data_IF_285380861984
#
_entry.id   IF_285380861984
#
_cell.length_a   1.000
_cell.length_b   1.000
_cell.length_c   1.000
_cell.angle_alpha   90.00
_cell.angle_beta   90.00
_cell.angle_gamma   90.00
#
_symmetry.space_group_name_H-M   'P 1'
#
loop_
_entity.id
_entity.type
_entity.pdbx_description
1 polymer ?
#
# COMPACT_ATOMS: atom_id res chain seq x y z
N UNK A 1 -30.29 7.01 -12.36
CA UNK A 1 -30.97 6.39 -12.55
C UNK A 1 -30.78 5.31 -13.91
N UNK A 2 -29.65 4.40 -13.67
CA UNK A 2 -28.34 4.09 -12.67
C UNK A 2 -27.07 4.19 -12.80
N UNK A 3 -26.38 5.13 -11.87
CA UNK A 3 -24.81 5.52 -11.30
C UNK A 3 -24.22 4.29 -11.15
N UNK A 4 -24.87 3.46 -11.07
CA UNK A 4 -24.17 2.05 -10.35
C UNK A 4 -23.60 0.94 -10.72
N UNK A 5 -23.20 1.31 -12.34
CA UNK A 5 -22.02 0.24 -12.79
C UNK A 5 -21.21 0.99 -13.75
N UNK A 6 -21.10 2.08 -13.44
CA UNK A 6 -19.32 2.81 -13.54
C UNK A 6 -18.24 2.53 -13.42
N UNK A 7 -17.99 1.39 -12.38
CA UNK A 7 -17.03 1.22 -11.99
C UNK A 7 -16.67 -0.46 -12.05
N UNK A 8 -16.32 -0.58 -13.20
CA UNK A 8 -15.88 -1.86 -13.73
C UNK A 8 -14.43 -1.84 -13.74
N UNK A 9 -13.44 -2.62 -12.38
CA UNK A 9 -11.94 -2.23 -12.75
C UNK A 9 -11.43 -2.62 -14.08
N UNK A 10 -10.40 -2.00 -14.44
CA UNK A 10 -9.98 -2.14 -15.78
C UNK A 10 -9.26 -3.02 -16.11
N UNK A 11 -8.73 -4.03 -14.61
CA UNK A 11 -8.20 -5.63 -14.80
C UNK A 11 -9.28 -6.83 -14.62
N UNK A 12 -8.38 -7.60 -15.60
CA UNK A 12 -9.30 -9.12 -15.52
C UNK A 12 -8.63 -9.76 -13.88
N UNK A 13 -9.87 -10.42 -13.34
CA UNK A 13 -9.17 -11.06 -12.08
C UNK A 13 -8.21 -11.71 -12.06
N UNK A 14 -7.62 -12.54 -13.54
CA UNK A 14 -6.36 -13.31 -13.52
C UNK A 14 -5.24 -12.15 -13.17
N UNK A 15 -5.20 -11.25 -13.97
CA UNK A 15 -4.06 -10.01 -13.63
C UNK A 15 -3.83 -9.71 -12.16
N UNK A 16 -5.42 -9.45 -12.08
CA UNK A 16 -5.66 -9.16 -10.22
C UNK A 16 -4.58 -9.87 -9.26
N UNK A 17 -4.48 -11.20 -9.49
CA UNK A 17 -4.06 -12.55 -8.41
C UNK A 17 -2.77 -12.38 -8.72
N UNK A 18 -2.30 -12.01 -10.22
CA UNK A 18 -1.03 -11.83 -10.30
C UNK A 18 0.02 -10.63 -9.93
N UNK A 19 -0.56 -9.38 -9.71
CA UNK A 19 -0.87 -7.97 -9.27
C UNK A 19 -0.41 -8.19 -7.42
N UNK A 20 -2.01 -8.68 -6.79
CA UNK A 20 -1.60 -9.38 -5.51
C UNK A 20 -0.78 -10.05 -5.07
N UNK A 21 -0.15 -11.33 -5.87
CA UNK A 21 0.88 -12.25 -5.79
C UNK A 21 2.02 -11.41 -5.73
N UNK A 22 2.36 -10.54 -6.53
CA UNK A 22 3.61 -9.83 -7.25
C UNK A 22 3.39 -8.78 -5.85
N UNK A 23 2.40 -8.10 -5.29
CA UNK A 23 2.81 -7.46 -3.86
C UNK A 23 3.20 -7.90 -2.98
N UNK A 24 1.97 -9.34 -2.50
CA UNK A 24 2.75 -9.82 -1.20
C UNK A 24 4.29 -10.52 -1.51
N UNK A 25 4.93 -10.68 -2.47
CA UNK A 25 6.01 -11.12 -2.68
C UNK A 25 7.04 -9.96 -2.17
N UNK A 26 6.83 -8.34 -3.04
CA UNK A 26 7.57 -7.58 -2.90
C UNK A 26 7.49 -6.89 -1.48
N UNK A 27 6.96 -6.86 -0.72
CA UNK A 27 6.45 -6.44 0.60
C UNK A 27 7.30 -7.56 1.65
N UNK A 28 6.73 -8.91 1.24
CA UNK A 28 7.17 -10.19 2.08
C UNK A 28 9.11 -9.83 1.78
N UNK A 29 9.77 -9.23 0.52
CA UNK A 29 10.88 -8.84 0.45
C UNK A 29 11.52 -7.53 1.03
N UNK A 30 10.96 -6.64 1.28
CA UNK A 30 11.23 -5.50 1.67
C UNK A 30 11.33 -5.48 3.21
N UNK A 31 10.29 -5.86 3.86
CA UNK A 31 10.63 -6.34 5.42
C UNK A 31 11.86 -7.30 6.19
N UNK A 32 12.23 -8.10 5.39
CA UNK A 32 13.94 -8.64 5.42
C UNK A 32 14.58 -7.18 5.35
N UNK A 33 14.82 -6.57 4.51
CA UNK A 33 15.57 -5.98 4.03
C UNK A 33 15.33 -4.73 4.61
N UNK A 34 14.69 -4.34 5.25
CA UNK A 34 14.40 -3.15 5.96
C UNK A 34 14.98 -3.71 7.63
N UNK A 35 14.77 -4.69 7.82
CA UNK A 35 15.10 -5.43 9.37
C UNK A 35 17.19 -5.45 9.41
N UNK A 36 17.25 -6.00 8.14
CA UNK A 36 19.23 -5.79 7.71
C UNK A 36 19.56 -4.89 7.60
N UNK A 37 18.71 -3.78 6.89
CA UNK A 37 19.25 -1.98 7.32
C UNK A 37 19.37 -1.99 8.80
N UNK A 38 18.29 -2.21 9.37
CA UNK A 38 17.97 -1.20 10.79
C UNK A 38 19.17 -2.36 11.66
N UNK A 39 19.33 -3.34 11.17
CA UNK A 39 20.77 -4.41 12.31
C UNK A 39 21.86 -3.80 11.52
N UNK A 40 21.96 -3.44 10.41
CA UNK A 40 23.17 -3.10 10.23
C UNK A 40 23.56 -1.72 10.59
N UNK A 41 22.99 -0.79 10.77
CA UNK A 41 23.03 0.62 11.14
C UNK A 41 23.29 0.88 12.95
N UNK A 42 22.39 -0.40 12.97
CA UNK A 42 22.37 -0.57 14.19
C UNK A 42 23.65 -1.13 14.74
N UNK A 43 24.44 -1.48 14.18
CA UNK A 43 26.04 -2.20 14.37
C UNK A 43 25.34 -3.73 15.74
N UNK A 44 24.20 -3.88 15.37
CA UNK A 44 23.88 -5.36 16.06
C UNK A 44 23.33 -6.90 14.94
N UNK A 45 23.63 -8.01 15.55
CA UNK A 45 23.65 -9.23 15.20
C UNK A 45 22.22 -9.01 13.95
N UNK A 46 22.22 -9.36 12.73
CA UNK A 46 20.99 -9.69 12.07
C UNK A 46 20.60 -11.55 12.04
N UNK A 47 19.32 -11.51 12.73
CA UNK A 47 18.78 -12.65 13.11
C UNK A 47 17.46 -13.10 12.12
N UNK A 48 17.63 -14.62 12.16
CA UNK A 48 16.87 -15.28 11.20
C UNK A 48 15.00 -15.05 11.59
N UNK A 49 15.08 -15.27 12.57
CA UNK A 49 13.76 -14.53 13.88
C UNK A 49 13.56 -13.07 13.30
N UNK A 50 14.07 -12.43 13.39
CA UNK A 50 13.98 -10.96 12.79
C UNK A 50 13.52 -10.58 11.80
N UNK A 51 14.68 -11.58 10.58
CA UNK A 51 14.10 -11.77 8.99
C UNK A 51 12.72 -11.58 9.11
N UNK A 52 12.36 -13.38 9.34
CA UNK A 52 10.96 -13.40 9.64
C UNK A 52 9.66 -12.90 9.79
N UNK A 53 10.03 -12.16 10.70
CA UNK A 53 9.17 -11.30 11.38
C UNK A 53 9.06 -10.05 10.48
N UNK A 54 10.12 -9.14 9.63
CA UNK A 54 9.97 -8.31 8.80
C UNK A 54 9.16 -9.03 7.80
N UNK A 55 9.43 -10.09 7.21
CA UNK A 55 8.72 -10.67 5.76
C UNK A 55 7.28 -10.63 6.56
N UNK A 56 6.79 -11.33 7.26
CA UNK A 56 5.75 -11.47 7.85
C UNK A 56 4.52 -10.17 8.01
N UNK A 57 5.54 -9.37 8.75
CA UNK A 57 4.86 -7.82 8.69
C UNK A 57 4.16 -7.67 7.35
N UNK A 58 5.24 -7.53 6.03
CA UNK A 58 5.40 -7.25 4.75
C UNK A 58 4.11 -7.85 4.30
N UNK A 59 4.05 -9.12 4.29
CA UNK A 59 2.99 -10.34 4.04
C UNK A 59 1.33 -9.35 4.44
N UNK A 60 1.28 -9.11 5.84
CA UNK A 60 0.32 -8.67 6.64
C UNK A 60 -0.24 -7.99 5.71
N UNK A 61 0.62 -6.73 5.49
CA UNK A 61 0.41 -5.19 4.90
C UNK A 61 -0.56 -5.77 3.19
N UNK A 62 0.65 -6.44 2.53
CA UNK A 62 -0.19 -6.64 1.75
C UNK A 62 -1.15 -7.50 1.18
N UNK A 63 -1.45 -8.48 1.83
CA UNK A 63 -2.28 -9.66 2.01
C UNK A 63 -3.49 -8.71 2.92
N UNK A 64 -3.55 -7.97 3.43
CA UNK A 64 -4.90 -7.37 3.88
C UNK A 64 -5.36 -6.47 2.57
N UNK A 65 -4.65 -6.03 1.88
CA UNK A 65 -4.79 -5.03 0.67
C UNK A 65 -5.19 -5.85 0.03
N UNK A 66 -4.67 -6.42 -0.77
CA UNK A 66 -5.39 -7.61 -1.72
C UNK A 66 -6.50 -8.68 -1.34
N UNK A 67 -6.91 -8.51 0.10
CA UNK A 67 -8.00 -9.18 0.65
C UNK A 67 -8.94 -7.72 0.43
N UNK A 68 -8.82 -6.98 0.84
CA UNK A 68 -9.95 -5.60 1.03
C UNK A 68 -10.34 -5.56 -0.79
N UNK A 69 -9.37 -5.56 -0.97
CA UNK A 69 -9.56 -5.63 -2.97
C UNK A 69 -10.33 -6.15 -3.66
N UNK A 70 -10.31 -7.55 -2.83
CA UNK A 70 -10.78 -8.71 -3.54
C UNK A 70 -11.97 -8.78 -3.34
N UNK A 71 -12.19 -8.48 -1.82
CA UNK A 71 -14.04 -8.59 -1.68
C UNK A 71 -14.96 -7.21 -2.04
N UNK A 72 -13.87 -6.04 -2.45
CA UNK A 72 -14.67 -5.17 -3.05
C UNK A 72 -15.39 -5.87 -4.96
N UNK A 73 -15.02 -7.01 -4.78
CA UNK A 73 -15.79 -7.54 -6.60
C UNK A 73 -16.68 -7.58 -6.04
N UNK A 74 -17.25 -8.41 -4.50
CA UNK A 74 -18.36 -9.43 -4.38
C UNK A 74 -19.54 -8.33 -4.09
N UNK A 75 -19.28 -7.15 -3.64
CA UNK A 75 -20.43 -5.89 -4.06
C UNK A 75 -21.08 -5.99 -2.58
N UNK A 76 -20.28 -5.90 -1.64
CA UNK A 76 -20.70 -5.48 0.00
C UNK A 76 -21.68 -4.34 0.08
N UNK A 77 -22.19 -4.50 1.36
CA UNK A 77 -22.78 -3.57 1.68
C UNK A 77 -22.40 -2.48 2.04
N UNK A 78 -22.74 -1.22 2.10
CA UNK A 78 -21.77 -0.12 2.29
C UNK A 78 -21.17 0.01 4.03
N UNK A 79 -22.01 -0.66 5.05
CA UNK A 79 -21.17 -0.57 6.27
C UNK A 79 -19.93 -1.35 6.45
N UNK A 80 -20.62 -2.70 6.11
CA UNK A 80 -19.14 -3.73 5.83
C UNK A 80 -17.80 -3.33 4.81
N UNK A 81 -18.39 -2.73 3.62
CA UNK A 81 -16.83 -2.07 3.19
C UNK A 81 -16.82 -0.63 3.59
N UNK A 82 -16.94 0.04 4.89
CA UNK A 82 -16.54 0.84 5.24
C UNK A 82 -15.68 0.33 6.35
N UNK A 83 -15.85 -0.50 6.70
CA UNK A 83 -14.79 -1.43 7.81
C UNK A 83 -13.97 -1.50 7.31
N UNK A 84 -14.22 -2.42 6.58
CA UNK A 84 -13.15 -3.39 5.72
C UNK A 84 -11.89 -2.32 4.70
N UNK A 85 -12.26 -0.69 4.46
CA UNK A 85 -11.33 0.35 3.91
C UNK A 85 -10.66 1.26 5.31
N UNK A 86 -11.49 0.95 6.44
CA UNK A 86 -10.68 1.59 7.40
C UNK A 86 -9.59 0.16 7.98
N UNK A 87 -9.67 -0.59 8.03
CA UNK A 87 -9.03 -1.78 8.08
C UNK A 87 -7.69 -1.87 7.35
N UNK A 88 -7.80 -1.73 5.65
CA UNK A 88 -6.85 -1.21 4.73
C UNK A 88 -6.13 -0.19 4.52
N UNK A 89 -6.77 1.14 5.53
CA UNK A 89 -6.27 2.23 6.01
C UNK A 89 -5.11 2.42 6.43
N UNK A 90 -3.80 3.39 6.28
CA UNK A 90 -2.72 2.82 6.99
C UNK A 90 -2.73 3.45 8.49
N UNK A 91 -4.22 3.77 8.63
CA UNK A 91 -4.06 3.93 10.38
C UNK A 91 -4.83 1.85 10.71
N UNK A 92 -5.12 1.40 10.09
CA UNK A 92 -5.71 0.25 10.43
C UNK A 92 -4.50 -0.66 10.66
N UNK A 93 -3.35 -0.72 9.07
CA UNK A 93 -2.32 -1.28 8.95
C UNK A 93 -1.39 -1.56 9.76
N UNK A 94 -1.10 -0.18 10.06
CA UNK A 94 -0.06 0.54 11.29
C UNK A 94 -0.61 -0.52 12.42
N UNK A 95 -1.79 0.21 13.01
CA UNK A 95 -2.22 -0.60 14.39
C UNK A 95 -1.88 -2.44 14.15
N UNK A 96 -2.66 -3.15 13.06
CA UNK A 96 -2.37 -4.44 12.92
C UNK A 96 -1.41 -5.21 12.77
N UNK A 97 -0.06 -4.49 12.43
CA UNK A 97 1.40 -4.78 11.95
C UNK A 97 2.13 -4.68 13.22
N UNK A 98 1.52 -3.04 13.88
CA UNK A 98 2.14 -3.32 15.25
C UNK A 98 1.67 -4.37 16.77
N UNK A 99 0.22 -4.64 16.12
CA UNK A 99 -0.53 -5.37 17.38
C UNK A 99 0.28 -6.86 17.22
N UNK A 100 -0.01 -7.19 15.64
CA UNK A 100 0.86 -8.57 15.65
C UNK A 100 2.19 -8.79 15.85
N UNK A 101 3.59 -7.93 15.39
CA UNK A 101 4.80 -8.28 15.84
C UNK A 101 4.94 -7.72 17.45
N UNK A 102 4.37 -6.92 18.12
CA UNK A 102 4.44 -6.57 19.30
C UNK A 102 4.10 -8.05 20.03
N UNK A 103 2.89 -8.59 19.50
CA UNK A 103 2.54 -10.09 20.36
C UNK A 103 3.67 -11.16 19.85
N UNK A 104 4.08 -11.02 19.44
CA UNK A 104 5.09 -12.43 18.85
C UNK A 104 6.24 -12.08 19.28
N UNK A 105 6.71 -10.37 19.79
CA UNK A 105 8.19 -10.35 20.15
C UNK A 105 7.93 -10.44 21.68
N UNK A 106 6.91 -9.68 22.17
CA UNK A 106 6.59 -9.60 23.80
C UNK A 106 5.85 -10.05 24.18
N UNK A 107 4.91 -10.80 23.72
CA UNK A 107 3.93 -11.70 24.23
C UNK A 107 2.65 -10.70 24.31
N UNK A 108 2.39 -9.61 24.42
CA UNK A 108 1.56 -8.71 24.59
C UNK A 108 1.35 -7.37 23.51
N UNK A 109 0.68 -6.51 23.46
CA UNK A 109 0.60 -5.46 22.40
C UNK A 109 0.30 -4.33 23.56
N UNK A 110 1.25 -3.64 23.61
CA UNK A 110 1.50 -2.22 24.10
C UNK A 110 0.71 -1.09 24.20
N UNK A 111 -0.11 -0.79 24.68
CA UNK A 111 -0.96 0.49 24.30
C UNK A 111 0.22 1.47 24.07
N UNK A 112 1.32 1.76 24.24
CA UNK A 112 2.12 3.06 23.75
C UNK A 112 3.08 2.78 22.18
N UNK A 113 2.71 1.56 21.73
CA UNK A 113 3.10 1.09 20.65
C UNK A 113 1.96 1.16 19.48
N UNK A 114 1.02 0.93 20.01
CA UNK A 114 -0.18 0.84 19.32
C UNK A 114 -0.64 2.46 19.04
N UNK A 115 -0.29 2.88 20.14
CA UNK A 115 -0.67 4.90 20.07
C UNK A 115 0.94 5.24 18.78
N UNK A 116 1.75 5.03 18.96
CA UNK A 116 3.17 5.42 17.62
C UNK A 116 2.43 4.94 16.71
N UNK A 117 2.16 3.61 16.19
CA UNK A 117 1.60 3.06 15.17
C UNK A 117 0.50 3.91 14.46
N UNK A 118 -0.35 4.22 15.38
CA UNK A 118 -1.35 5.37 14.96
C UNK A 118 -0.94 6.72 14.63
N UNK A 119 0.25 7.57 14.93
CA UNK A 119 0.86 8.63 14.81
C UNK A 119 1.93 8.46 13.69
N UNK A 120 2.67 7.14 13.70
CA UNK A 120 3.34 7.39 12.44
C UNK A 120 2.21 6.78 10.74
N UNK A 121 1.11 6.34 11.19
CA UNK A 121 0.28 6.05 9.96
C UNK A 121 0.11 7.64 9.33
N UNK A 122 -0.15 9.09 10.00
CA UNK A 122 -0.17 10.36 9.23
C UNK A 122 1.30 10.40 8.14
N UNK A 123 2.32 9.98 8.25
CA UNK A 123 3.45 10.52 7.08
C UNK A 123 3.02 9.52 6.44
N UNK A 124 2.67 7.97 6.62
CA UNK A 124 2.21 7.11 5.90
C UNK A 124 0.87 7.30 5.15
N UNK A 125 0.50 7.95 5.16
CA UNK A 125 -1.26 8.43 4.67
C UNK A 125 -1.22 8.60 2.92
N UNK A 126 0.34 9.01 2.42
CA UNK A 126 0.88 9.01 0.99
C UNK A 126 0.90 7.63 0.72
N UNK A 127 1.57 6.93 1.04
CA UNK A 127 1.74 5.66 0.18
C UNK A 127 1.06 4.33 0.87
N UNK A 128 0.25 4.45 1.18
CA UNK A 128 -1.11 3.11 1.40
C UNK A 128 -1.86 3.70 0.07
N UNK A 129 -0.93 3.19 -0.78
CA UNK A 129 -1.77 2.93 -2.10
C UNK A 129 -0.86 1.32 -2.69
N UNK A 130 -1.72 -0.07 -3.15
CA UNK A 130 -1.25 -0.98 -3.43
C UNK A 130 -0.91 -1.24 -4.86
N UNK A 131 -0.07 -1.90 -5.01
CA UNK A 131 0.58 -2.19 -6.29
C UNK A 131 -0.82 -2.04 -7.91
N UNK A 132 -2.09 -3.02 -7.05
CA UNK A 132 -2.82 -2.54 -8.33
C UNK A 132 -3.30 -1.36 -8.46
N UNK A 133 -4.01 -0.81 -7.52
CA UNK A 133 -4.30 0.58 -7.60
C UNK A 133 -3.12 1.48 -8.52
N UNK A 134 -1.45 1.43 -8.17
CA UNK A 134 -0.98 1.80 -8.91
C UNK A 134 -0.60 1.79 -10.49
N UNK A 135 -1.02 0.48 -10.55
CA UNK A 135 -1.35 -0.10 -11.71
C UNK A 135 -2.81 0.15 -12.95
N UNK A 136 -3.55 1.24 -12.01
CA UNK A 136 -4.74 1.58 -12.97
C UNK A 136 -5.57 1.28 -11.97
N UNK A 137 -5.93 0.59 -11.36
CA UNK A 137 -7.10 -0.26 -10.41
C UNK A 137 -8.60 0.65 -10.68
N UNK A 138 -9.76 0.92 -9.50
CA UNK A 138 -11.14 1.32 -9.90
C UNK A 138 -10.58 2.80 -10.20
N UNK A 139 -9.61 3.15 -10.07
CA UNK A 139 -9.94 4.84 -9.80
C UNK A 139 -8.73 5.50 -10.66
N UNK A 140 -7.69 4.33 -11.50
CA UNK A 140 -6.76 5.16 -12.33
C UNK A 140 -4.84 5.19 -11.63
N UNK A 141 -4.25 4.88 -12.52
CA UNK A 141 -2.78 4.84 -12.38
C UNK A 141 -2.48 6.63 -11.99
N UNK A 142 -1.93 6.58 -10.14
CA UNK A 142 -1.58 7.94 -10.32
C UNK A 142 0.19 7.32 -10.06
N UNK A 143 1.43 7.81 -11.13
CA UNK A 143 2.61 7.32 -11.11
C UNK A 143 3.10 8.26 -9.35
N UNK A 144 3.86 7.55 -8.63
CA UNK A 144 4.23 8.21 -7.20
C UNK A 144 5.55 8.11 -7.12
N UNK A 145 5.70 9.61 -6.82
CA UNK A 145 7.28 9.97 -7.03
C UNK A 145 7.98 9.03 -5.84
N UNK A 146 9.44 7.84 -6.52
CA UNK A 146 9.50 7.00 -5.46
C UNK A 146 10.53 7.90 -4.41
N UNK A 147 10.95 9.15 -4.53
CA UNK A 147 11.66 9.64 -3.77
C UNK A 147 10.30 10.07 -2.44
N UNK A 148 9.59 10.64 -2.47
CA UNK A 148 8.08 10.90 -1.87
C UNK A 148 7.93 9.66 -1.00
N UNK A 149 7.93 8.36 -1.59
CA UNK A 149 7.43 7.33 -1.04
C UNK A 149 8.94 6.81 -0.03
N UNK A 150 9.90 6.73 -0.11
CA UNK A 150 11.17 6.87 0.56
C UNK A 150 11.02 7.67 1.64
N UNK A 151 11.06 9.08 1.82
CA UNK A 151 10.72 10.18 2.38
C UNK A 151 9.84 9.90 3.61
N UNK A 152 8.76 9.39 2.91
CA UNK A 152 7.04 9.24 3.86
C UNK A 152 7.37 7.70 4.54
N UNK A 153 8.32 6.93 4.08
CA UNK A 153 8.23 5.91 4.98
C UNK A 153 9.28 5.79 5.81
N UNK A 154 10.90 6.79 6.00
CA UNK A 154 11.43 7.18 6.60
C UNK A 154 10.93 7.86 7.72
N UNK A 155 10.24 8.79 7.32
CA UNK A 155 9.23 9.80 8.35
C UNK A 155 9.24 9.10 9.54
N UNK A 156 8.26 8.18 8.97
CA UNK A 156 6.75 7.51 9.50
C UNK A 156 7.72 6.35 10.27
N UNK A 157 8.83 5.64 10.07
CA UNK A 157 9.98 5.19 10.78
C UNK A 157 10.27 5.63 12.05
N UNK A 158 10.80 7.21 11.48
CA UNK A 158 11.65 8.01 12.61
C UNK A 158 10.17 8.67 13.97
N UNK A 159 9.14 8.65 13.21
CA UNK A 159 7.56 9.08 14.05
C UNK A 159 7.38 7.77 14.86
N UNK A 160 7.52 6.80 14.48
CA UNK A 160 7.06 5.95 15.25
C UNK A 160 8.03 5.46 16.18
N UNK A 161 9.26 5.35 15.86
CA UNK A 161 10.54 5.36 17.34
C UNK A 161 10.09 5.99 18.39
N UNK A 162 10.21 7.65 17.54
CA UNK A 162 10.18 8.99 18.94
C UNK A 162 8.70 9.22 19.31
N UNK A 163 7.44 8.32 18.71
CA UNK A 163 6.59 8.22 19.36
C UNK A 163 6.49 6.89 20.77
N UNK A 164 7.51 5.83 20.35
CA UNK A 164 7.42 5.24 21.48
C UNK A 164 8.50 5.27 22.68
N UNK A 165 9.19 6.17 21.69
CA UNK A 165 10.69 6.52 23.18
C UNK A 165 9.43 7.59 23.99
N UNK A 166 8.66 8.39 23.74
CA UNK A 166 7.81 9.28 24.09
C UNK A 166 7.09 8.59 25.37
N UNK A 167 6.66 7.47 25.27
CA UNK A 167 5.58 6.56 26.17
C UNK A 167 6.45 5.57 26.86
N UNK A 168 7.40 6.14 26.91
CA UNK A 168 8.71 5.12 27.77
C UNK A 168 9.16 3.31 27.24
N UNK A 169 8.55 3.43 25.54
CA UNK A 169 9.37 2.46 24.96
C UNK A 169 10.28 2.59 23.87
N UNK A 170 11.40 2.28 24.32
CA UNK A 170 12.74 2.18 23.81
C UNK A 170 13.30 0.83 23.19
N UNK A 171 12.42 1.26 21.58
CA UNK A 171 12.58 0.06 20.89
C UNK A 171 14.15 0.31 19.83
N UNK A 172 14.53 1.17 19.20
CA UNK A 172 15.93 1.44 18.89
C UNK A 172 15.97 3.07 18.75
N UNK A 173 17.16 3.55 17.61
CA UNK A 173 17.34 4.69 17.42
C UNK A 173 16.83 5.43 16.61
N UNK A 174 16.46 6.39 16.62
CA UNK A 174 15.67 7.08 15.51
C UNK A 174 16.12 7.14 14.10
N UNK A 175 17.63 7.17 14.11
CA UNK A 175 17.84 7.06 12.50
C UNK A 175 18.14 5.68 12.10
N UNK A 176 17.96 4.74 12.78
CA UNK A 176 17.99 3.06 12.63
C UNK A 176 16.40 3.12 12.29
N UNK A 177 15.58 3.10 12.84
CA UNK A 177 13.82 3.24 12.29
C UNK A 177 13.77 3.90 10.90
N UNK A 178 14.37 5.28 11.01
CA UNK A 178 14.21 6.24 9.36
C UNK A 178 14.93 5.43 8.70
N UNK A 179 16.45 5.08 8.72
CA UNK A 179 17.03 4.19 7.54
C UNK A 179 15.99 2.59 7.35
N UNK A 180 15.75 2.17 8.18
CA UNK A 180 14.63 0.72 8.22
C UNK A 180 13.39 1.04 7.18
N UNK A 181 12.80 2.08 7.27
CA UNK A 181 11.70 2.69 6.83
C UNK A 181 11.84 3.43 5.11
N UNK A 182 13.18 3.89 4.93
CA UNK A 182 13.70 4.27 4.04
C UNK A 182 14.03 3.27 3.41
N UNK A 183 14.44 1.94 3.16
CA UNK A 183 14.98 0.95 2.97
C UNK A 183 13.24 0.07 1.87
N UNK A 184 12.47 -0.11 3.24
CA UNK A 184 11.14 -0.57 2.66
C UNK A 184 10.49 0.44 1.48
N UNK A 185 10.61 1.92 1.61
CA UNK A 185 9.56 2.73 0.64
C UNK A 185 10.65 2.43 -0.71
N UNK A 186 11.88 2.46 -0.74
CA UNK A 186 12.76 2.13 -1.86
C UNK A 186 11.98 0.98 -2.47
N UNK A 187 12.07 0.14 -2.17
CA UNK A 187 11.60 -1.54 -2.36
C UNK A 187 10.39 -1.84 -2.96
N UNK A 188 9.59 -0.90 -1.95
CA UNK A 188 7.96 -1.17 -2.56
C UNK A 188 7.64 0.17 -3.68
N UNK A 189 7.74 1.13 -3.15
CA UNK A 189 8.20 2.65 -4.30
C UNK A 189 8.63 2.23 -5.84
N UNK A 190 9.50 1.13 -6.10
CA UNK A 190 10.36 0.87 -7.23
C UNK A 190 9.18 -0.05 -7.91
N UNK A 191 8.08 -0.98 -7.41
CA UNK A 191 7.47 -1.63 -8.08
C UNK A 191 5.98 -1.11 -8.10
N UNK A 192 5.80 0.16 -7.34
CA UNK A 192 4.66 1.01 -7.30
C UNK A 192 5.20 1.96 -8.93
N UNK A 193 6.41 2.47 -9.06
CA UNK A 193 6.85 3.32 -9.87
C UNK A 193 6.63 2.33 -11.61
N UNK A 194 7.72 1.30 -11.49
CA UNK A 194 7.42 0.30 -13.06
C UNK A 194 5.60 0.16 -13.28
N UNK A 195 5.40 -0.48 -12.44
CA UNK A 195 3.77 -0.96 -12.57
C UNK A 195 3.02 0.66 -12.78
N UNK A 196 3.08 1.78 -12.43
CA UNK A 196 2.76 2.51 -12.83
C UNK A 196 2.66 3.27 -14.24
N UNK A 197 3.99 2.92 -14.13
CA UNK A 197 4.67 3.72 -15.45
C UNK A 197 4.23 2.69 -17.14
N UNK A 198 4.04 1.53 -15.86
CA UNK A 198 3.26 0.76 -17.62
C UNK A 198 1.92 0.50 -17.73
N UNK A 199 1.35 0.98 -16.28
CA UNK A 199 -0.05 1.51 -16.43
C UNK A 199 -0.86 2.83 -16.96
N UNK A 200 0.47 3.41 -16.89
CA UNK A 200 0.05 4.97 -17.54
C UNK A 200 0.36 4.82 -18.89
N UNK A 201 1.08 4.04 -20.22
CA UNK A 201 0.88 3.24 -21.05
C UNK A 201 -0.63 3.32 -21.68
N UNK A 202 -1.36 4.01 -21.14
CA UNK A 202 -3.17 3.73 -21.67
C UNK A 202 -3.38 4.46 -22.78
N UNK A 203 -4.14 4.02 -24.06
CA UNK A 203 -4.57 3.88 -24.89
C UNK A 203 -5.94 4.27 -24.91
N UNK A 204 -6.73 5.42 -25.07
CA UNK A 204 -7.83 5.56 -24.86
C UNK A 204 -8.14 6.06 -26.26
N UNK A 205 -9.68 4.98 -26.36
CA UNK A 205 -10.36 5.48 -27.64
C UNK A 205 -11.91 5.57 -27.23
N UNK A 206 -12.26 7.13 -27.67
CA UNK A 206 -13.60 7.89 -27.14
C UNK A 206 -14.34 7.83 -28.95
N UNK A 207 -15.78 7.64 -28.44
CA UNK A 207 -16.59 7.57 -30.16
C UNK A 207 -17.84 7.85 -29.16
N UNK A 208 -18.81 9.15 -29.52
CA UNK A 208 -20.07 9.32 -28.96
C UNK A 208 -20.18 9.82 -27.27
N UNK A 209 -19.16 9.53 -27.03
CA UNK A 209 -19.47 10.18 -25.29
C UNK A 209 -18.90 8.48 -25.03
N UNK A 210 -18.86 7.05 -25.58
CA UNK A 210 -18.31 6.37 -25.26
C UNK A 210 -16.77 6.46 -24.98
N UNK A 211 -16.49 5.63 -24.04
CA UNK A 211 -15.13 5.64 -24.16
C UNK A 211 -14.49 4.32 -23.69
N UNK A 212 -13.34 4.22 -24.23
CA UNK A 212 -12.77 2.75 -23.72
C UNK A 212 -11.39 3.17 -23.39
N UNK A 213 -10.79 2.70 -21.79
CA UNK A 213 -9.34 2.78 -21.88
C UNK A 213 -8.90 1.36 -21.88
N UNK A 214 -7.99 1.42 -22.46
CA UNK A 214 -7.20 0.22 -22.45
C UNK A 214 -5.83 0.16 -22.09
N UNK A 215 -4.95 -0.46 -21.04
CA UNK A 215 -3.74 -0.71 -20.84
C UNK A 215 -3.30 -2.18 -20.92
N UNK A 216 -2.26 -2.29 -20.48
CA UNK A 216 -1.13 -3.57 -20.29
C UNK A 216 -2.02 -4.94 -19.62
N UNK A 217 -3.03 -4.37 -18.73
CA UNK A 217 -3.51 -5.06 -17.47
C UNK A 217 -4.88 -4.84 -17.96
N UNK A 218 -5.81 -4.63 -18.91
CA UNK A 218 -7.45 -4.76 -19.19
C UNK A 218 -7.49 -3.86 -19.73
N UNK A 219 -9.17 -3.75 -19.90
CA UNK A 219 -9.84 -3.02 -20.90
C UNK A 219 -11.06 -2.70 -19.49
N UNK A 220 -11.15 -1.11 -20.00
CA UNK A 220 -12.37 -0.71 -19.14
C UNK A 220 -13.46 -0.35 -19.91
N UNK A 221 -14.88 0.31 -19.83
CA UNK A 221 -15.71 1.16 -21.06
C UNK A 221 -16.33 1.76 -20.04
N UNK A 222 -16.72 2.82 -20.33
CA UNK A 222 -17.25 4.01 -19.44
C UNK A 222 -18.12 4.89 -20.53
N UNK A 223 -18.85 5.97 -20.18
CA UNK A 223 -19.15 7.16 -20.72
C UNK A 223 -19.41 8.13 -19.83
N UNK A 224 -19.12 9.14 -20.79
CA UNK A 224 -19.20 11.11 -20.31
C UNK A 224 -19.61 11.68 -21.44
N UNK A 225 -20.30 12.25 -21.18
CA UNK A 225 -20.95 13.10 -21.82
C UNK A 225 -20.56 14.26 -21.83
N UNK A 226 -18.97 14.74 -21.67
CA UNK A 226 -18.00 15.78 -22.12
C UNK A 226 -16.83 15.26 -22.82
N UNK A 227 -17.00 14.30 -23.61
CA UNK A 227 -16.27 13.62 -24.73
C UNK A 227 -17.29 13.47 -25.67
N UNK A 228 -18.64 14.10 -26.16
CA UNK A 228 -19.31 14.00 -27.00
C UNK A 228 -18.56 15.10 -27.79
N UNK A 229 -17.77 14.77 -29.45
CA UNK A 229 -16.89 15.82 -30.62
C UNK A 229 -17.84 16.69 -30.24
N UNK A 230 -17.91 17.77 -30.18
CA UNK A 230 -18.35 19.33 -31.03
C UNK A 230 -17.93 19.32 -31.80
N UNK A 231 -18.99 18.43 -33.16
CA UNK A 231 -19.04 19.13 -34.42
C UNK A 231 -19.80 20.39 -34.22
N UNK A 232 -18.46 21.13 -34.29
CA UNK A 232 -18.68 22.87 -35.16
C UNK A 232 -18.54 22.56 -36.20
N UNK A 233 -19.93 22.89 -36.92
CA UNK A 233 -20.41 23.34 -38.44
C UNK A 233 -19.76 23.95 -38.85
#
# INVERSE_FOLDING_TARGET
MDSDNLNRPAINIWVFFALAALDIAANAAAGPAAVATAAHVNGSPLTARAMQLGALAGVTKSGILAFVEFVGYAGLPTPAWILLVLLASCFGICVVITAEISNLVLGETPTTLLIAAVVAAIPLAGECIGIYQSAGGLYGGKPQTQACIMGLDALGGYVFARMAHNGGYDICPYHVAAAAGAVYGVITGFFHTVLGCIAGCSSYESTNGHYTVRNVFGKSHGYDDSWMVTGHL
#
